data_IF_582194863038
#
_entry.id   IF_582194863038
#
_cell.length_a   1.000
_cell.length_b   1.000
_cell.length_c   1.000
_cell.angle_alpha   90.00
_cell.angle_beta   90.00
_cell.angle_gamma   90.00
#
_symmetry.space_group_name_H-M   'P 1'
#
loop_
_entity.id
_entity.type
_entity.pdbx_description
1 polymer ?
#
# COMPACT_ATOMS: atom_id res chain seq x y z
N UNK A 1 0.03 13.59 -20.23
CA UNK A 1 1.56 14.29 -20.53
C UNK A 1 2.29 14.94 -19.20
N UNK A 2 1.69 15.51 -18.27
CA UNK A 2 1.90 16.20 -17.01
C UNK A 2 2.69 15.22 -15.96
N UNK A 3 1.91 14.07 -15.73
CA UNK A 3 2.73 13.20 -14.75
C UNK A 3 3.80 12.56 -15.33
N UNK A 4 4.10 12.02 -16.20
CA UNK A 4 5.01 11.17 -17.23
C UNK A 4 6.63 12.01 -16.90
N UNK A 5 5.85 13.38 -17.31
CA UNK A 5 7.10 14.73 -17.20
C UNK A 5 7.58 15.36 -16.03
N UNK A 6 6.96 14.71 -14.95
CA UNK A 6 7.07 15.17 -13.53
C UNK A 6 7.78 13.96 -13.50
N UNK A 7 7.32 12.63 -13.47
CA UNK A 7 7.66 11.43 -12.74
C UNK A 7 9.76 11.64 -13.49
N UNK A 8 9.47 12.09 -14.55
CA UNK A 8 10.87 11.79 -15.48
C UNK A 8 11.95 13.28 -14.95
N UNK A 9 11.62 14.14 -14.71
CA UNK A 9 12.78 15.14 -14.04
C UNK A 9 12.37 14.48 -12.31
N UNK A 10 12.08 14.55 -11.85
CA UNK A 10 12.15 13.65 -10.43
C UNK A 10 12.74 12.58 -10.45
N UNK A 11 12.83 11.76 -11.58
CA UNK A 11 13.65 10.49 -11.71
C UNK A 11 12.86 9.26 -11.05
N UNK A 12 11.69 9.35 -11.38
CA UNK A 12 11.06 8.40 -10.66
C UNK A 12 10.35 7.47 -11.82
N UNK A 13 10.63 6.30 -11.48
CA UNK A 13 10.24 4.82 -12.79
C UNK A 13 8.65 4.79 -12.41
N UNK A 14 7.85 4.93 -13.45
CA UNK A 14 6.52 4.64 -12.83
C UNK A 14 6.46 3.41 -13.43
N UNK A 15 5.94 2.38 -12.48
CA UNK A 15 5.46 1.04 -12.82
C UNK A 15 4.00 1.06 -13.34
N UNK A 16 3.85 -0.11 -14.73
CA UNK A 16 2.35 0.10 -15.02
C UNK A 16 1.14 -0.75 -14.48
N UNK A 17 0.47 -0.66 -14.18
CA UNK A 17 -0.28 -1.28 -13.24
C UNK A 17 -1.57 -1.53 -14.20
N UNK A 18 -2.09 -2.90 -14.62
CA UNK A 18 -3.24 -3.01 -15.56
C UNK A 18 -4.76 -3.11 -14.90
N UNK A 19 -5.56 -2.30 -15.69
CA UNK A 19 -7.08 -1.65 -15.18
C UNK A 19 -7.51 -3.11 -14.10
N UNK A 20 -8.35 -2.61 -13.43
CA UNK A 20 -8.69 -3.82 -12.56
C UNK A 20 -8.42 -4.83 -11.70
N UNK A 21 -7.30 -4.75 -11.51
CA UNK A 21 -6.06 -5.33 -11.32
C UNK A 21 -5.35 -5.33 -9.42
N UNK A 22 -6.70 -4.68 -8.73
CA UNK A 22 -6.26 -4.60 -7.24
C UNK A 22 -5.14 -5.97 -6.49
N UNK A 23 -4.97 -6.81 -6.90
CA UNK A 23 -4.50 -7.57 -6.44
C UNK A 23 -3.02 -7.55 -6.76
N UNK A 24 -2.50 -6.62 -7.61
CA UNK A 24 -1.39 -6.37 -8.13
C UNK A 24 -0.89 -4.54 -7.58
N UNK A 25 -1.67 -4.17 -6.78
CA UNK A 25 -1.76 -3.52 -6.18
C UNK A 25 -1.39 -3.13 -4.11
N UNK A 26 0.07 -2.90 -4.16
CA UNK A 26 0.85 -3.32 -2.88
C UNK A 26 -0.41 -2.67 -1.89
N UNK A 27 -0.93 -1.73 -2.03
CA UNK A 27 -1.67 -0.82 -1.12
C UNK A 27 -2.77 -1.80 -0.95
N UNK A 28 -3.50 -1.77 -1.84
CA UNK A 28 -4.63 -2.97 -1.91
C UNK A 28 -4.62 -3.55 -0.56
N UNK A 29 -2.84 -4.77 -0.46
CA UNK A 29 -2.69 -5.87 -0.22
C UNK A 29 -2.47 -5.32 1.66
N UNK A 30 -1.84 -4.08 1.69
CA UNK A 30 -1.88 -3.39 3.07
C UNK A 30 -3.20 -3.21 3.69
N UNK A 31 -4.30 -2.68 2.77
CA UNK A 31 -5.25 -2.04 3.42
C UNK A 31 -6.36 -2.80 3.78
N UNK A 32 -5.92 -4.23 2.89
CA UNK A 32 -7.08 -5.38 3.30
C UNK A 32 -6.69 -6.25 4.56
N UNK A 33 -4.79 -6.36 4.95
CA UNK A 33 -4.48 -6.47 6.19
C UNK A 33 -5.30 -5.39 7.35
N UNK A 34 -4.93 -4.55 7.21
CA UNK A 34 -5.48 -3.16 8.00
C UNK A 34 -7.11 -3.32 8.50
N UNK A 35 -8.10 -3.65 7.55
CA UNK A 35 -9.41 -3.53 7.21
C UNK A 35 -9.37 -4.84 8.82
N UNK A 36 -9.04 -5.99 8.14
CA UNK A 36 -9.16 -7.12 9.33
C UNK A 36 -8.90 -6.66 10.40
N UNK A 37 -7.71 -6.20 11.01
CA UNK A 37 -7.55 -5.79 12.18
C UNK A 37 -8.80 -4.57 12.99
N UNK A 38 -8.70 -3.98 12.06
CA UNK A 38 -9.89 -2.22 12.46
C UNK A 38 -11.29 -2.95 12.85
N UNK A 39 -11.78 -3.66 11.91
CA UNK A 39 -12.78 -4.41 12.51
C UNK A 39 -13.23 -5.27 14.01
N UNK A 40 -11.97 -5.18 14.42
CA UNK A 40 -12.30 -6.30 15.92
C UNK A 40 -11.99 -5.07 16.69
N UNK A 41 -12.46 -3.39 16.24
CA UNK A 41 -11.96 -2.70 17.26
C UNK A 41 -13.87 -1.80 17.00
N UNK A 42 -14.21 -1.58 18.28
CA UNK A 42 -15.11 -0.52 18.36
C UNK A 42 -14.74 0.71 18.21
N UNK A 43 -15.24 1.47 16.76
CA UNK A 43 -15.17 2.69 16.00
C UNK A 43 -15.86 3.83 17.27
N UNK A 44 -15.49 3.98 18.12
CA UNK A 44 -16.47 5.26 18.73
C UNK A 44 -16.11 6.79 17.88
N UNK A 45 -16.02 7.31 17.34
CA UNK A 45 -15.55 8.45 16.77
C UNK A 45 -14.24 8.26 15.58
N UNK A 46 -14.23 10.04 14.49
CA UNK A 46 -13.66 9.81 13.95
C UNK A 46 -12.12 9.98 14.52
N UNK A 47 -11.48 10.87 15.01
CA UNK A 47 -10.41 10.43 15.92
C UNK A 47 -9.68 9.43 16.42
N UNK A 48 -10.64 8.67 16.70
CA UNK A 48 -10.16 7.06 16.98
C UNK A 48 -9.70 6.18 16.42
N UNK A 49 -10.88 6.00 14.89
CA UNK A 49 -10.58 5.65 13.69
C UNK A 49 -9.10 6.11 12.81
N UNK A 50 -8.79 7.47 12.83
CA UNK A 50 -7.55 8.10 12.16
C UNK A 50 -6.79 7.60 13.41
N UNK A 51 -6.48 7.49 14.49
CA UNK A 51 -5.46 6.43 15.05
C UNK A 51 -5.37 5.36 15.28
N UNK A 52 -6.38 4.66 14.83
CA UNK A 52 -6.25 3.28 14.79
C UNK A 52 -5.33 3.04 13.93
N UNK A 53 -6.40 3.95 12.79
CA UNK A 53 -5.15 3.55 11.18
C UNK A 53 -4.18 3.68 10.86
N UNK A 54 -3.70 4.93 11.64
CA UNK A 54 -1.88 5.32 11.46
C UNK A 54 -1.39 4.23 12.31
N UNK A 55 -1.83 3.83 13.59
CA UNK A 55 -1.17 2.78 14.37
C UNK A 55 -1.23 1.29 13.39
N UNK A 56 -1.96 1.15 13.00
CA UNK A 56 -2.22 -0.26 12.10
C UNK A 56 -1.33 -0.28 11.21
N UNK A 57 -0.97 1.11 10.73
CA UNK A 57 -0.42 1.07 9.37
C UNK A 57 1.32 0.98 10.10
N UNK A 58 1.87 1.54 11.07
CA UNK A 58 3.13 1.60 11.16
C UNK A 58 3.05 0.06 11.87
N UNK A 59 2.53 -0.76 12.32
CA UNK A 59 2.55 -1.86 13.04
C UNK A 59 2.66 -2.70 11.72
N UNK A 60 1.85 -2.41 10.70
CA UNK A 60 1.90 -3.80 9.33
C UNK A 60 3.41 -2.94 8.54
N UNK A 61 3.99 -1.80 8.87
CA UNK A 61 5.14 -1.36 8.12
C UNK A 61 6.21 -1.89 8.77
N UNK A 62 6.59 -2.38 9.84
CA UNK A 62 7.54 -3.08 10.82
C UNK A 62 7.93 -4.26 10.60
N UNK A 63 6.70 -5.06 9.82
CA UNK A 63 6.81 -6.36 9.52
C UNK A 63 7.31 -6.27 8.00
N UNK A 64 8.44 -5.75 7.81
CA UNK A 64 9.09 -5.72 6.64
C UNK A 64 9.02 -6.47 5.63
N UNK A 65 8.68 -7.93 5.56
CA UNK A 65 7.86 -8.96 4.81
C UNK A 65 7.04 -8.80 3.98
N UNK A 66 6.06 -7.61 3.88
CA UNK A 66 4.99 -7.50 3.09
C UNK A 66 5.35 -7.10 1.96
N UNK A 67 6.19 -5.82 2.01
CA UNK A 67 6.71 -4.96 1.09
C UNK A 67 7.67 -5.69 0.54
N UNK A 68 8.25 -6.74 1.12
CA UNK A 68 9.77 -7.18 0.39
C UNK A 68 9.45 -8.12 -0.58
N UNK A 69 8.55 -9.14 0.14
CA UNK A 69 7.93 -10.22 -0.41
C UNK A 69 7.21 -9.40 -2.15
N UNK A 70 6.14 -8.51 -1.85
CA UNK A 70 5.49 -8.14 -2.70
C UNK A 70 6.32 -7.60 -3.98
N UNK A 71 7.69 -6.67 -3.87
CA UNK A 71 8.56 -6.30 -4.38
C UNK A 71 9.43 -7.42 -4.79
N UNK A 72 9.64 -8.55 -4.37
CA UNK A 72 10.24 -9.42 -5.10
C UNK A 72 9.06 -10.36 -6.39
N UNK A 73 8.15 -10.33 -5.66
CA UNK A 73 7.42 -11.34 -6.50
C UNK A 73 6.74 -10.49 -7.66
N UNK A 74 6.45 -9.43 -7.84
CA UNK A 74 6.33 -8.57 -8.98
C UNK A 74 7.04 -7.21 -9.49
N UNK A 75 7.96 -6.94 -8.86
CA UNK A 75 8.90 -6.04 -9.39
C UNK A 75 10.27 -6.93 -10.35
N UNK A 76 10.54 -7.80 -9.55
CA UNK A 76 11.94 -8.15 -10.14
C UNK A 76 11.44 -9.56 -11.17
N UNK A 77 10.65 -9.78 -11.33
CA UNK A 77 9.99 -10.75 -12.32
C UNK A 77 9.93 -9.83 -13.72
N UNK A 78 9.98 -8.44 -13.84
CA UNK A 78 9.08 -7.78 -14.90
C UNK A 78 11.07 -7.10 -15.24
N UNK A 79 11.81 -7.24 -14.92
CA UNK A 79 12.67 -7.07 -15.16
C UNK A 79 13.95 -8.39 -15.25
#
# INVERSE_FOLDING_TARGET
>A
QFIKKVANILNITLIYLPPYSPHLNPIEQLWRKMKKIIKQYLIKNQEYLEKLVINTFNESLTNHKLTDEWYIKFITKVW
#
